data_IF_856524180071
#
_entry.id   IF_856524180071
#
_cell.length_a   1.000
_cell.length_b   1.000
_cell.length_c   1.000
_cell.angle_alpha   90.00
_cell.angle_beta   90.00
_cell.angle_gamma   90.00
#
_symmetry.space_group_name_H-M   'P 1'
#
loop_
_entity.id
_entity.type
_entity.pdbx_description
1 polymer ?
2 non-polymer ?
3 non-polymer ?
4 water ?
#
# COMPACT_ATOMS: atom_id res chain seq x y z
N UNK A 2 39.20 -15.17 -11.85
CA UNK A 2 40.17 -14.98 -12.97
C UNK A 2 41.23 -13.93 -12.67
N UNK A 3 41.90 -13.47 -13.72
CA UNK A 3 43.03 -12.55 -13.56
C UNK A 3 42.58 -11.16 -13.09
N UNK A 4 43.53 -10.34 -12.67
CA UNK A 4 43.23 -8.94 -12.34
C UNK A 4 42.60 -8.20 -13.56
N UNK A 5 43.13 -8.45 -14.77
CA UNK A 5 42.56 -7.89 -16.02
C UNK A 5 41.14 -8.33 -16.30
N UNK A 6 40.82 -9.61 -16.08
CA UNK A 6 39.46 -10.20 -16.18
C UNK A 6 38.47 -9.45 -15.25
N UNK A 7 38.93 -9.14 -14.03
CA UNK A 7 38.09 -8.57 -12.95
C UNK A 7 37.90 -7.08 -13.14
N UNK A 8 38.89 -6.44 -13.75
CA UNK A 8 38.78 -5.05 -14.14
C UNK A 8 37.76 -4.94 -15.27
N UNK A 9 37.82 -5.86 -16.21
CA UNK A 9 36.98 -5.80 -17.39
C UNK A 9 35.53 -5.98 -16.97
N UNK A 10 35.32 -6.87 -16.00
CA UNK A 10 34.03 -7.15 -15.39
C UNK A 10 33.53 -5.90 -14.63
N UNK A 11 34.40 -5.32 -13.80
CA UNK A 11 34.06 -4.05 -13.11
C UNK A 11 33.69 -2.92 -14.05
N UNK A 12 34.41 -2.79 -15.17
CA UNK A 12 34.09 -1.86 -16.22
C UNK A 12 32.73 -2.08 -16.83
N UNK A 13 32.31 -3.34 -17.00
CA UNK A 13 30.97 -3.59 -17.56
C UNK A 13 29.89 -3.24 -16.55
N UNK A 14 30.15 -3.53 -15.27
CA UNK A 14 29.15 -3.26 -14.23
C UNK A 14 29.09 -1.74 -14.00
N UNK A 15 30.23 -1.08 -14.06
CA UNK A 15 30.29 0.35 -13.87
C UNK A 15 29.47 1.08 -14.92
N UNK A 16 29.61 0.70 -16.20
CA UNK A 16 28.78 1.41 -17.16
C UNK A 16 27.28 1.03 -17.05
N UNK A 17 26.97 -0.21 -16.67
CA UNK A 17 25.58 -0.58 -16.40
C UNK A 17 24.96 0.29 -15.29
N UNK A 18 25.76 0.49 -14.24
CA UNK A 18 25.39 1.40 -13.15
C UNK A 18 25.18 2.82 -13.61
N UNK A 19 26.07 3.33 -14.44
CA UNK A 19 25.89 4.66 -15.01
C UNK A 19 24.56 4.75 -15.73
N UNK A 20 24.20 3.75 -16.52
CA UNK A 20 22.92 3.73 -17.29
C UNK A 20 21.70 3.68 -16.37
N UNK A 21 21.82 2.87 -15.33
CA UNK A 21 20.77 2.81 -14.32
C UNK A 21 20.61 4.11 -13.52
N UNK A 22 21.72 4.73 -13.10
CA UNK A 22 21.67 6.02 -12.44
C UNK A 22 20.95 7.08 -13.25
N UNK A 23 21.26 7.17 -14.55
CA UNK A 23 20.57 8.08 -15.40
C UNK A 23 19.08 7.79 -15.45
N UNK A 24 18.67 6.53 -15.56
CA UNK A 24 17.26 6.17 -15.62
C UNK A 24 16.55 6.49 -14.33
N UNK A 25 17.10 6.07 -13.19
CA UNK A 25 16.51 6.48 -11.92
C UNK A 25 16.39 7.98 -11.68
N UNK A 26 17.41 8.78 -12.05
CA UNK A 26 17.26 10.25 -11.93
C UNK A 26 16.07 10.72 -12.71
N UNK A 27 15.91 10.17 -13.90
CA UNK A 27 14.81 10.53 -14.75
C UNK A 27 13.45 10.12 -14.20
N UNK A 28 13.33 8.87 -13.72
CA UNK A 28 12.12 8.42 -13.06
C UNK A 28 11.80 9.26 -11.81
N UNK A 29 12.82 9.66 -11.03
CA UNK A 29 12.56 10.56 -9.91
C UNK A 29 11.93 11.87 -10.37
N UNK A 30 12.50 12.47 -11.41
CA UNK A 30 11.94 13.74 -11.97
C UNK A 30 10.53 13.52 -12.55
N UNK A 31 10.25 12.33 -13.09
CA UNK A 31 8.89 12.03 -13.53
C UNK A 31 7.91 12.07 -12.38
N UNK A 32 8.29 11.40 -11.29
CA UNK A 32 7.50 11.41 -10.08
C UNK A 32 7.31 12.81 -9.53
N UNK A 33 8.39 13.60 -9.54
CA UNK A 33 8.26 15.01 -9.20
C UNK A 33 7.25 15.80 -10.04
N UNK A 34 7.32 15.66 -11.35
CA UNK A 34 6.42 16.40 -12.20
C UNK A 34 4.98 15.93 -11.97
N UNK A 35 4.78 14.64 -11.62
CA UNK A 35 3.46 14.14 -11.38
C UNK A 35 2.90 14.73 -10.07
N UNK A 36 3.79 14.82 -9.10
CA UNK A 36 3.42 15.47 -7.83
C UNK A 36 3.06 16.95 -8.02
N UNK A 37 3.82 17.62 -8.88
CA UNK A 37 3.57 19.03 -9.21
C UNK A 37 2.18 19.13 -9.83
N UNK A 38 1.85 18.25 -10.77
CA UNK A 38 0.54 18.32 -11.40
C UNK A 38 -0.59 18.08 -10.39
N UNK A 39 -0.41 17.07 -9.54
CA UNK A 39 -1.48 16.73 -8.61
C UNK A 39 -1.64 17.84 -7.61
N UNK A 40 -0.53 18.39 -7.12
CA UNK A 40 -0.60 19.51 -6.15
C UNK A 40 -1.44 20.63 -6.81
N UNK A 41 -1.15 20.90 -8.07
CA UNK A 41 -1.84 21.99 -8.75
C UNK A 41 -3.31 21.72 -8.86
N UNK A 42 -3.70 20.48 -9.18
CA UNK A 42 -5.07 20.06 -9.32
C UNK A 42 -5.78 20.26 -7.98
N UNK A 43 -5.18 19.72 -6.91
CA UNK A 43 -5.86 19.71 -5.62
C UNK A 43 -6.09 21.18 -5.18
N UNK A 44 -5.12 22.05 -5.47
CA UNK A 44 -5.24 23.43 -5.05
C UNK A 44 -6.27 24.17 -5.83
N UNK A 45 -6.36 23.91 -7.15
CA UNK A 45 -7.40 24.54 -7.94
C UNK A 45 -8.81 24.07 -7.53
N UNK A 46 -8.94 22.77 -7.24
CA UNK A 46 -10.18 22.10 -6.86
C UNK A 46 -10.69 22.49 -5.47
N UNK A 47 -9.75 22.69 -4.56
CA UNK A 47 -10.05 23.25 -3.26
C UNK A 47 -10.92 24.48 -3.26
N UNK A 48 -10.71 25.42 -4.20
CA UNK A 48 -11.56 26.63 -4.33
C UNK A 48 -13.02 26.29 -4.47
N UNK A 49 -13.37 25.43 -5.44
CA UNK A 49 -14.75 25.04 -5.56
C UNK A 49 -15.31 24.30 -4.30
N UNK A 50 -14.50 23.46 -3.70
CA UNK A 50 -14.97 22.68 -2.54
C UNK A 50 -15.32 23.63 -1.37
N UNK A 51 -14.41 24.55 -1.05
CA UNK A 51 -14.69 25.54 0.04
C UNK A 51 -15.88 26.43 -0.27
N UNK A 52 -16.09 26.79 -1.53
CA UNK A 52 -17.28 27.57 -1.85
C UNK A 52 -18.59 26.82 -1.58
N UNK A 53 -18.63 25.56 -2.01
CA UNK A 53 -19.84 24.75 -1.89
C UNK A 53 -20.19 24.52 -0.42
N UNK A 54 -19.17 24.23 0.41
CA UNK A 54 -19.33 24.01 1.87
C UNK A 54 -20.16 25.16 2.45
N UNK A 55 -19.75 26.39 2.12
CA UNK A 55 -20.41 27.55 2.72
C UNK A 55 -21.76 27.80 2.10
N UNK A 56 -21.90 27.58 0.81
CA UNK A 56 -23.14 27.83 0.12
C UNK A 56 -24.21 26.81 0.58
N UNK A 57 -23.81 25.60 0.95
CA UNK A 57 -24.84 24.67 1.52
C UNK A 57 -25.44 25.12 2.84
N UNK A 58 -24.58 25.65 3.69
CA UNK A 58 -25.03 26.24 4.98
C UNK A 58 -26.04 27.35 4.76
N UNK A 59 -25.78 28.22 3.78
CA UNK A 59 -26.70 29.31 3.48
C UNK A 59 -28.02 28.78 2.92
N UNK A 60 -27.92 27.80 2.03
CA UNK A 60 -29.15 27.12 1.51
C UNK A 60 -29.96 26.55 2.67
N UNK A 61 -29.32 25.89 3.62
CA UNK A 61 -30.03 25.33 4.81
C UNK A 61 -30.70 26.34 5.72
N UNK A 62 -30.00 27.41 6.07
CA UNK A 62 -30.59 28.42 6.94
C UNK A 62 -31.77 28.98 6.18
N UNK A 63 -31.62 29.11 4.86
CA UNK A 63 -32.70 29.60 4.03
C UNK A 63 -33.91 28.66 4.05
N UNK A 64 -33.73 27.41 3.57
CA UNK A 64 -34.89 26.47 3.49
C UNK A 64 -35.44 25.93 4.84
N UNK A 65 -34.67 26.03 5.91
CA UNK A 65 -35.12 25.63 7.22
C UNK A 65 -36.14 26.62 7.80
N UNK A 66 -36.10 27.83 7.23
CA UNK A 66 -36.97 28.96 7.53
C UNK A 66 -38.35 28.87 6.89
N UNK A 67 -38.51 27.95 5.94
CA UNK A 67 -39.76 27.79 5.20
C UNK A 67 -40.66 26.73 5.83
N UNK B 2 44.75 -1.70 -19.86
CA UNK B 2 45.55 -0.75 -20.71
C UNK B 2 45.62 0.72 -20.32
N UNK B 3 46.42 1.07 -19.31
CA UNK B 3 47.11 0.10 -18.46
C UNK B 3 46.15 -0.29 -17.31
N UNK B 4 46.44 -1.36 -16.57
CA UNK B 4 45.49 -1.77 -15.53
C UNK B 4 45.53 -0.85 -14.30
N UNK B 5 46.72 -0.37 -13.95
CA UNK B 5 46.86 0.76 -13.05
C UNK B 5 45.87 1.91 -13.43
N UNK B 6 45.87 2.33 -14.70
CA UNK B 6 45.11 3.51 -15.14
C UNK B 6 43.59 3.23 -15.14
N UNK B 7 43.20 2.04 -15.63
CA UNK B 7 41.81 1.55 -15.62
C UNK B 7 41.20 1.48 -14.21
N UNK B 8 42.03 1.19 -13.21
CA UNK B 8 41.60 1.07 -11.83
C UNK B 8 41.39 2.44 -11.24
N UNK B 9 42.36 3.29 -11.49
CA UNK B 9 42.27 4.68 -11.06
C UNK B 9 40.98 5.27 -11.59
N UNK B 10 40.68 4.96 -12.83
CA UNK B 10 39.57 5.55 -13.51
C UNK B 10 38.25 4.95 -12.94
N UNK B 11 38.18 3.61 -12.75
CA UNK B 11 37.08 2.97 -12.02
C UNK B 11 36.83 3.55 -10.66
N UNK B 12 37.89 3.87 -9.93
CA UNK B 12 37.74 4.52 -8.60
C UNK B 12 37.09 5.88 -8.69
N UNK B 13 37.45 6.64 -9.73
CA UNK B 13 36.90 7.98 -9.94
C UNK B 13 35.42 7.86 -10.31
N UNK B 14 35.12 6.86 -11.16
CA UNK B 14 33.73 6.64 -11.53
C UNK B 14 32.95 6.16 -10.32
N UNK B 15 33.54 5.23 -9.55
CA UNK B 15 32.87 4.72 -8.36
C UNK B 15 32.55 5.83 -7.32
N UNK B 16 33.50 6.74 -7.05
CA UNK B 16 33.25 7.90 -6.19
C UNK B 16 32.13 8.80 -6.74
N UNK B 17 32.15 9.02 -8.06
CA UNK B 17 31.11 9.77 -8.78
C UNK B 17 29.73 9.12 -8.62
N UNK B 18 29.64 7.80 -8.85
CA UNK B 18 28.39 7.06 -8.51
C UNK B 18 27.95 7.20 -7.08
N UNK B 19 28.88 7.13 -6.11
CA UNK B 19 28.47 7.26 -4.67
C UNK B 19 27.83 8.60 -4.42
N UNK B 20 28.44 9.65 -4.97
CA UNK B 20 27.91 11.00 -4.79
C UNK B 20 26.47 11.14 -5.40
N UNK B 21 26.31 10.55 -6.60
CA UNK B 21 25.03 10.60 -7.36
C UNK B 21 23.97 9.79 -6.60
N UNK B 22 24.36 8.60 -6.11
CA UNK B 22 23.52 7.77 -5.24
C UNK B 22 23.03 8.51 -3.99
N UNK B 23 23.94 9.24 -3.34
CA UNK B 23 23.56 9.97 -2.13
C UNK B 23 22.56 11.07 -2.43
N UNK B 24 22.78 11.74 -3.55
CA UNK B 24 21.87 12.77 -3.92
C UNK B 24 20.49 12.23 -4.31
N UNK B 25 20.45 11.09 -5.03
CA UNK B 25 19.21 10.47 -5.47
C UNK B 25 18.43 10.04 -4.23
N UNK B 26 19.12 9.52 -3.24
CA UNK B 26 18.49 9.21 -1.97
C UNK B 26 17.82 10.41 -1.29
N UNK B 27 18.47 11.57 -1.31
CA UNK B 27 17.85 12.75 -0.69
C UNK B 27 16.66 13.22 -1.51
N UNK B 28 16.76 13.07 -2.84
CA UNK B 28 15.67 13.46 -3.69
C UNK B 28 14.48 12.51 -3.61
N UNK B 29 14.75 11.24 -3.43
CA UNK B 29 13.72 10.27 -3.22
C UNK B 29 12.96 10.59 -1.91
N UNK B 30 13.71 10.94 -0.84
CA UNK B 30 13.06 11.33 0.45
C UNK B 30 12.29 12.64 0.35
N UNK B 31 12.72 13.55 -0.51
CA UNK B 31 11.90 14.74 -0.69
C UNK B 31 10.63 14.38 -1.40
N UNK B 32 10.70 13.49 -2.38
CA UNK B 32 9.51 13.03 -3.03
C UNK B 32 8.55 12.29 -2.08
N UNK B 33 9.08 11.44 -1.24
CA UNK B 33 8.24 10.70 -0.32
C UNK B 33 7.48 11.67 0.63
N UNK B 34 8.18 12.70 1.10
CA UNK B 34 7.59 13.77 1.98
C UNK B 34 6.46 14.50 1.26
N UNK B 35 6.69 14.81 -0.02
CA UNK B 35 5.74 15.51 -0.83
C UNK B 35 4.51 14.69 -1.09
N UNK B 36 4.73 13.41 -1.42
CA UNK B 36 3.60 12.46 -1.57
C UNK B 36 2.80 12.39 -0.27
N UNK B 37 3.48 12.26 0.85
CA UNK B 37 2.73 12.21 2.17
C UNK B 37 1.94 13.48 2.47
N UNK B 38 2.48 14.65 2.10
CA UNK B 38 1.83 15.94 2.29
C UNK B 38 0.57 15.98 1.45
N UNK B 39 0.71 15.56 0.19
CA UNK B 39 -0.44 15.52 -0.72
C UNK B 39 -1.55 14.56 -0.27
N UNK B 40 -1.18 13.34 0.18
CA UNK B 40 -2.14 12.46 0.85
C UNK B 40 -2.90 13.10 2.00
N UNK B 41 -2.18 13.82 2.91
CA UNK B 41 -2.83 14.60 3.99
C UNK B 41 -3.86 15.58 3.46
N UNK B 42 -3.51 16.30 2.38
CA UNK B 42 -4.46 17.26 1.82
C UNK B 42 -5.68 16.63 1.21
N UNK B 43 -5.47 15.52 0.51
CA UNK B 43 -6.61 14.75 0.00
C UNK B 43 -7.50 14.24 1.13
N UNK B 44 -6.88 13.84 2.22
CA UNK B 44 -7.65 13.39 3.37
C UNK B 44 -8.52 14.48 3.97
N UNK B 45 -7.95 15.66 4.12
CA UNK B 45 -8.75 16.82 4.48
C UNK B 45 -9.89 17.10 3.48
N UNK B 46 -9.59 17.08 2.17
CA UNK B 46 -10.68 17.21 1.16
C UNK B 46 -11.73 16.18 1.32
N UNK B 47 -11.35 14.94 1.61
CA UNK B 47 -12.35 13.91 1.76
C UNK B 47 -13.24 14.21 2.98
N UNK B 48 -12.62 14.70 4.06
CA UNK B 48 -13.41 15.08 5.21
C UNK B 48 -14.46 16.14 4.84
N UNK B 49 -14.03 17.21 4.12
CA UNK B 49 -14.94 18.31 3.80
C UNK B 49 -15.97 17.81 2.82
N UNK B 50 -15.55 16.97 1.87
CA UNK B 50 -16.53 16.46 0.90
C UNK B 50 -17.56 15.64 1.57
N UNK B 51 -17.16 14.85 2.56
CA UNK B 51 -18.15 13.99 3.25
C UNK B 51 -19.23 14.86 3.91
N UNK B 52 -18.83 16.01 4.45
CA UNK B 52 -19.81 16.94 5.04
C UNK B 52 -20.79 17.50 3.99
N UNK B 53 -20.22 17.82 2.83
CA UNK B 53 -20.99 18.33 1.71
C UNK B 53 -22.00 17.29 1.22
N UNK B 54 -21.58 16.02 1.19
CA UNK B 54 -22.52 15.00 0.67
C UNK B 54 -23.66 14.75 1.72
N UNK B 55 -23.32 14.83 3.00
CA UNK B 55 -24.34 14.81 4.05
C UNK B 55 -25.29 15.98 3.97
N UNK B 56 -24.77 17.21 3.76
CA UNK B 56 -25.66 18.34 3.72
C UNK B 56 -26.51 18.30 2.45
N UNK B 57 -25.96 17.69 1.40
CA UNK B 57 -26.83 17.53 0.20
C UNK B 57 -28.08 16.67 0.55
N UNK B 58 -27.88 15.58 1.29
CA UNK B 58 -29.02 14.80 1.82
C UNK B 58 -29.99 15.62 2.62
N UNK B 59 -29.44 16.44 3.51
CA UNK B 59 -30.34 17.29 4.31
C UNK B 59 -31.15 18.25 3.45
N UNK B 60 -30.50 18.90 2.50
CA UNK B 60 -31.15 19.85 1.64
C UNK B 60 -32.25 19.18 0.82
N UNK B 61 -31.99 18.00 0.29
CA UNK B 61 -33.02 17.32 -0.53
C UNK B 61 -34.22 16.91 0.32
N UNK B 62 -33.93 16.49 1.54
CA UNK B 62 -35.00 16.05 2.47
C UNK B 62 -35.94 17.20 2.78
N UNK B 63 -35.34 18.39 3.05
CA UNK B 63 -36.10 19.58 3.37
C UNK B 63 -36.88 20.13 2.14
N UNK B 64 -36.21 20.20 0.98
CA UNK B 64 -36.82 20.63 -0.30
C UNK B 64 -38.03 19.74 -0.63
N UNK B 65 -37.85 18.43 -0.52
CA UNK B 65 -38.97 17.50 -0.75
C UNK B 65 -40.13 17.67 0.20
N UNK B 66 -39.84 17.88 1.48
CA UNK B 66 -40.82 18.16 2.53
C UNK B 66 -41.75 19.30 2.10
N UNK B 67 -41.33 20.20 1.21
CA UNK B 67 -42.33 20.97 0.39
C UNK B 67 -42.45 20.69 -1.12
N UNK B 68 -43.46 19.93 -1.55
CA UNK B 68 -44.26 19.03 -0.73
C UNK B 68 -44.79 17.90 -1.62
N UNK C 3 42.25 -21.40 4.33
CA UNK C 3 41.20 -20.33 4.32
C UNK C 3 40.05 -20.81 3.49
N UNK C 4 40.28 -21.75 2.56
CA UNK C 4 39.13 -22.41 1.88
C UNK C 4 38.28 -23.23 2.88
N UNK C 5 38.96 -24.01 3.75
CA UNK C 5 38.30 -24.68 4.86
C UNK C 5 37.55 -23.68 5.74
N UNK C 6 38.19 -22.60 6.20
CA UNK C 6 37.47 -21.58 7.03
C UNK C 6 36.27 -21.01 6.28
N UNK C 7 36.42 -20.86 4.96
CA UNK C 7 35.32 -20.30 4.15
C UNK C 7 34.17 -21.27 3.97
N UNK C 8 34.47 -22.52 3.61
CA UNK C 8 33.47 -23.58 3.70
C UNK C 8 32.84 -23.64 5.11
N UNK C 9 33.66 -23.61 6.17
CA UNK C 9 33.07 -23.67 7.53
C UNK C 9 32.07 -22.53 7.73
N UNK C 10 32.40 -21.33 7.26
CA UNK C 10 31.50 -20.20 7.42
C UNK C 10 30.17 -20.42 6.64
N UNK C 11 30.29 -20.97 5.44
CA UNK C 11 29.10 -21.27 4.63
C UNK C 11 28.18 -22.29 5.26
N UNK C 12 28.75 -23.33 5.88
CA UNK C 12 27.97 -24.39 6.54
C UNK C 12 27.26 -23.77 7.73
N UNK C 13 27.93 -22.85 8.43
CA UNK C 13 27.32 -22.14 9.55
C UNK C 13 26.15 -21.27 9.09
N UNK C 14 26.34 -20.52 8.01
CA UNK C 14 25.30 -19.60 7.53
C UNK C 14 24.19 -20.47 6.90
N UNK C 15 24.59 -21.55 6.27
CA UNK C 15 23.58 -22.49 5.71
C UNK C 15 22.65 -23.03 6.79
N UNK C 16 23.20 -23.47 7.91
CA UNK C 16 22.41 -23.91 9.03
C UNK C 16 21.43 -22.85 9.59
N UNK C 17 21.90 -21.61 9.71
CA UNK C 17 21.01 -20.54 10.13
C UNK C 17 19.91 -20.32 9.11
N UNK C 18 20.24 -20.40 7.81
CA UNK C 18 19.22 -20.21 6.76
C UNK C 18 18.21 -21.33 6.79
N UNK C 19 18.66 -22.58 7.05
CA UNK C 19 17.72 -23.68 7.20
C UNK C 19 16.69 -23.46 8.31
N UNK C 20 17.20 -23.09 9.50
CA UNK C 20 16.36 -22.82 10.65
C UNK C 20 15.40 -21.71 10.38
N UNK C 21 15.87 -20.62 9.78
CA UNK C 21 14.95 -19.50 9.55
C UNK C 21 13.89 -19.90 8.50
N UNK C 22 14.29 -20.61 7.44
CA UNK C 22 13.30 -20.93 6.40
C UNK C 22 12.17 -21.77 7.01
N UNK C 23 12.51 -22.71 7.89
CA UNK C 23 11.45 -23.54 8.51
C UNK C 23 10.57 -22.65 9.42
N UNK C 24 11.18 -21.69 10.15
CA UNK C 24 10.36 -20.78 10.98
C UNK C 24 9.43 -19.99 10.11
N UNK C 25 9.95 -19.46 9.01
CA UNK C 25 9.09 -18.62 8.17
C UNK C 25 7.93 -19.42 7.55
N UNK C 26 8.23 -20.64 7.13
CA UNK C 26 7.19 -21.51 6.57
C UNK C 26 6.05 -21.70 7.59
N UNK C 27 6.40 -21.95 8.84
CA UNK C 27 5.36 -22.14 9.86
C UNK C 27 4.54 -20.90 10.04
N UNK C 28 5.24 -19.77 10.16
CA UNK C 28 4.49 -18.48 10.29
C UNK C 28 3.58 -18.12 9.09
N UNK C 29 4.05 -18.38 7.87
CA UNK C 29 3.29 -18.07 6.64
C UNK C 29 2.01 -18.90 6.60
N UNK C 30 2.12 -20.16 6.97
CA UNK C 30 0.93 -21.01 7.00
C UNK C 30 -0.02 -20.63 8.10
N UNK C 31 0.49 -20.24 9.27
CA UNK C 31 -0.44 -19.76 10.32
C UNK C 31 -1.10 -18.48 9.86
N UNK C 32 -0.37 -17.65 9.14
CA UNK C 32 -0.96 -16.37 8.76
C UNK C 32 -2.09 -16.52 7.69
N UNK C 33 -1.88 -17.52 6.83
CA UNK C 33 -2.89 -17.91 5.86
C UNK C 33 -4.15 -18.35 6.62
N UNK C 34 -3.96 -19.15 7.68
CA UNK C 34 -5.12 -19.49 8.57
C UNK C 34 -5.76 -18.29 9.28
N UNK C 35 -4.92 -17.40 9.82
CA UNK C 35 -5.42 -16.14 10.37
C UNK C 35 -6.32 -15.34 9.43
N UNK C 36 -5.85 -15.21 8.17
CA UNK C 36 -6.56 -14.50 7.13
C UNK C 36 -7.86 -15.21 6.85
N UNK C 37 -7.86 -16.55 6.85
CA UNK C 37 -9.17 -17.24 6.64
C UNK C 37 -10.23 -16.87 7.67
N UNK C 38 -9.79 -16.71 8.93
CA UNK C 38 -10.69 -16.35 9.96
C UNK C 38 -11.22 -14.90 9.73
N UNK C 39 -10.33 -14.00 9.30
CA UNK C 39 -10.72 -12.60 9.04
C UNK C 39 -11.71 -12.50 7.88
N UNK C 40 -11.46 -13.33 6.87
CA UNK C 40 -12.32 -13.24 5.66
C UNK C 40 -13.66 -13.77 5.99
N UNK C 41 -13.68 -14.80 6.82
CA UNK C 41 -14.95 -15.40 7.22
C UNK C 41 -15.77 -14.38 7.99
N UNK C 42 -15.10 -13.64 8.85
CA UNK C 42 -15.80 -12.66 9.67
C UNK C 42 -16.32 -11.46 8.87
N UNK C 43 -15.58 -11.02 7.85
CA UNK C 43 -15.96 -9.94 7.00
C UNK C 43 -17.18 -10.39 6.20
N UNK C 44 -17.13 -11.63 5.70
CA UNK C 44 -18.29 -12.18 4.98
C UNK C 44 -19.53 -12.21 5.79
N UNK C 45 -19.42 -12.75 7.00
CA UNK C 45 -20.55 -12.88 7.92
C UNK C 45 -21.16 -11.50 8.22
N UNK C 46 -20.28 -10.55 8.40
CA UNK C 46 -20.71 -9.17 8.67
C UNK C 46 -21.44 -8.54 7.44
N UNK C 47 -20.96 -8.85 6.27
CA UNK C 47 -21.60 -8.36 5.04
C UNK C 47 -23.00 -8.98 4.90
N UNK C 48 -23.13 -10.25 5.22
CA UNK C 48 -24.44 -10.87 5.19
C UNK C 48 -25.37 -10.19 6.15
N UNK C 49 -24.84 -9.88 7.34
CA UNK C 49 -25.65 -9.17 8.34
C UNK C 49 -26.07 -7.79 7.87
N UNK C 50 -25.13 -7.06 7.26
CA UNK C 50 -25.46 -5.71 6.72
C UNK C 50 -26.52 -5.85 5.61
N UNK C 51 -26.38 -6.91 4.79
CA UNK C 51 -27.41 -7.20 3.77
C UNK C 51 -28.76 -7.37 4.35
N UNK C 52 -28.89 -8.18 5.40
CA UNK C 52 -30.15 -8.42 5.98
C UNK C 52 -30.73 -7.07 6.51
N UNK C 53 -29.86 -6.24 7.12
CA UNK C 53 -30.38 -4.96 7.69
C UNK C 53 -30.90 -4.12 6.54
N UNK C 54 -30.11 -4.03 5.48
CA UNK C 54 -30.55 -3.18 4.36
C UNK C 54 -31.85 -3.67 3.77
N UNK C 55 -31.96 -4.98 3.57
CA UNK C 55 -33.19 -5.50 3.04
C UNK C 55 -34.42 -5.19 3.88
N UNK C 56 -34.25 -5.32 5.21
CA UNK C 56 -35.33 -5.02 6.08
C UNK C 56 -35.60 -3.49 6.09
N UNK C 57 -34.57 -2.65 5.90
CA UNK C 57 -34.87 -1.23 5.80
C UNK C 57 -35.76 -0.96 4.60
N UNK C 58 -35.50 -1.64 3.48
CA UNK C 58 -36.36 -1.46 2.31
C UNK C 58 -37.83 -1.81 2.64
N UNK C 59 -38.04 -2.86 3.42
CA UNK C 59 -39.43 -3.23 3.75
C UNK C 59 -40.07 -2.20 4.64
N UNK C 60 -39.28 -1.66 5.58
CA UNK C 60 -39.74 -0.66 6.56
C UNK C 60 -40.20 0.60 5.80
N UNK C 61 -39.37 1.00 4.83
CA UNK C 61 -39.67 2.21 4.02
C UNK C 61 -40.98 2.02 3.29
N UNK C 62 -41.17 0.85 2.71
CA UNK C 62 -42.43 0.55 2.00
C UNK C 62 -43.61 0.47 2.99
N UNK C 63 -43.34 -0.01 4.20
CA UNK C 63 -44.41 -0.16 5.18
C UNK C 63 -44.91 1.24 5.58
N UNK C 64 -43.96 2.16 5.73
CA UNK C 64 -44.23 3.53 6.05
C UNK C 64 -45.06 4.17 4.91
N UNK C 65 -44.71 3.89 3.66
CA UNK C 65 -45.47 4.37 2.50
C UNK C 65 -46.94 3.87 2.55
N UNK C 66 -47.11 2.58 2.86
CA UNK C 66 -48.44 1.98 3.00
C UNK C 66 -49.21 2.64 4.11
N UNK C 67 -48.57 2.80 5.29
CA UNK C 67 -49.18 3.50 6.41
C UNK C 67 -49.63 4.92 6.06
N UNK C 68 -48.80 5.63 5.28
CA UNK C 68 -49.05 7.04 4.90
C UNK C 68 -50.35 7.24 4.12
N UNK C 69 -50.86 6.15 3.54
CA UNK C 69 -52.14 6.12 2.83
C UNK C 69 -53.19 5.44 3.74
N UNK D 2 35.10 -24.33 -11.92
CA UNK D 2 35.31 -25.81 -11.72
C UNK D 2 36.22 -26.09 -10.52
N UNK D 3 37.22 -25.23 -10.30
CA UNK D 3 38.06 -25.35 -9.11
C UNK D 3 37.15 -25.23 -7.90
N UNK D 4 37.58 -25.83 -6.79
CA UNK D 4 36.84 -25.76 -5.56
C UNK D 4 36.67 -24.29 -5.18
N UNK D 5 37.64 -23.45 -5.57
CA UNK D 5 37.63 -22.02 -5.22
C UNK D 5 36.55 -21.27 -6.01
N UNK D 6 36.36 -21.65 -7.27
CA UNK D 6 35.28 -21.10 -8.10
C UNK D 6 33.96 -21.41 -7.42
N UNK D 7 33.85 -22.63 -6.92
CA UNK D 7 32.58 -23.12 -6.42
C UNK D 7 32.24 -22.54 -5.08
N UNK D 8 33.24 -22.39 -4.18
CA UNK D 8 32.95 -21.67 -2.94
C UNK D 8 32.74 -20.17 -3.14
N UNK D 9 33.42 -19.61 -4.14
CA UNK D 9 33.06 -18.28 -4.63
C UNK D 9 31.58 -18.17 -5.01
N UNK D 10 31.11 -19.11 -5.81
CA UNK D 10 29.73 -19.09 -6.27
C UNK D 10 28.72 -19.31 -5.15
N UNK D 11 29.08 -20.19 -4.20
CA UNK D 11 28.26 -20.49 -3.03
C UNK D 11 28.19 -19.29 -2.09
N UNK D 12 29.27 -18.50 -2.02
CA UNK D 12 29.27 -17.29 -1.16
C UNK D 12 28.37 -16.25 -1.77
N UNK D 13 28.33 -16.24 -3.11
CA UNK D 13 27.53 -15.30 -3.88
C UNK D 13 26.03 -15.58 -3.69
N UNK D 14 25.65 -16.84 -3.93
CA UNK D 14 24.29 -17.32 -3.66
C UNK D 14 23.92 -17.16 -2.17
N UNK D 15 24.83 -17.50 -1.26
CA UNK D 15 24.53 -17.39 0.16
C UNK D 15 24.15 -15.96 0.54
N UNK D 16 24.92 -15.01 -0.01
CA UNK D 16 24.66 -13.61 0.27
C UNK D 16 23.34 -13.15 -0.41
N UNK D 17 23.03 -13.71 -1.58
CA UNK D 17 21.78 -13.39 -2.24
C UNK D 17 20.66 -13.82 -1.27
N UNK D 18 20.79 -15.04 -0.74
CA UNK D 18 19.77 -15.64 0.13
C UNK D 18 19.57 -14.87 1.40
N UNK D 19 20.69 -14.38 1.96
CA UNK D 19 20.70 -13.58 3.15
C UNK D 19 19.87 -12.33 2.94
N UNK D 20 20.09 -11.67 1.79
CA UNK D 20 19.34 -10.48 1.38
C UNK D 20 17.85 -10.75 1.15
N UNK D 21 17.54 -11.81 0.43
CA UNK D 21 16.14 -12.22 0.19
C UNK D 21 15.42 -12.58 1.51
N UNK D 22 16.11 -13.27 2.39
CA UNK D 22 15.55 -13.62 3.70
C UNK D 22 15.22 -12.37 4.54
N UNK D 23 16.14 -11.41 4.56
CA UNK D 23 15.81 -10.13 5.24
C UNK D 23 14.56 -9.47 4.65
N UNK D 24 14.48 -9.44 3.32
CA UNK D 24 13.34 -8.81 2.61
C UNK D 24 12.07 -9.56 3.00
N UNK D 25 12.22 -10.87 3.17
CA UNK D 25 11.08 -11.71 3.44
C UNK D 25 10.63 -11.46 4.89
N UNK D 26 11.58 -11.27 5.81
CA UNK D 26 11.22 -11.05 7.19
C UNK D 26 10.54 -9.72 7.37
N UNK D 27 10.99 -8.75 6.56
CA UNK D 27 10.51 -7.39 6.63
C UNK D 27 9.08 -7.39 6.12
N UNK D 28 8.85 -8.04 4.98
CA UNK D 28 7.47 -8.09 4.45
C UNK D 28 6.48 -9.00 5.21
N UNK D 29 6.98 -10.03 5.86
CA UNK D 29 6.18 -10.87 6.76
C UNK D 29 5.73 -10.04 7.99
N UNK D 30 6.66 -9.30 8.59
CA UNK D 30 6.30 -8.48 9.73
C UNK D 30 5.17 -7.52 9.29
N UNK D 31 5.34 -6.91 8.14
CA UNK D 31 4.29 -5.96 7.64
C UNK D 31 2.95 -6.66 7.54
N UNK D 32 2.94 -7.84 6.90
CA UNK D 32 1.75 -8.62 6.83
C UNK D 32 1.14 -9.09 8.14
N UNK D 33 1.96 -9.48 9.13
CA UNK D 33 1.41 -9.85 10.39
C UNK D 33 0.80 -8.60 11.08
N UNK D 34 1.45 -7.46 10.90
CA UNK D 34 0.88 -6.22 11.45
C UNK D 34 -0.46 -5.92 10.85
N UNK D 35 -0.52 -6.05 9.52
CA UNK D 35 -1.78 -5.85 8.81
C UNK D 35 -2.87 -6.78 9.24
N UNK D 36 -2.54 -8.04 9.46
CA UNK D 36 -3.47 -8.95 10.08
C UNK D 36 -4.09 -8.49 11.45
N UNK D 37 -3.22 -8.00 12.33
CA UNK D 37 -3.68 -7.42 13.60
C UNK D 37 -4.51 -6.20 13.38
N UNK D 38 -4.12 -5.35 12.44
CA UNK D 38 -4.88 -4.12 12.23
C UNK D 38 -6.28 -4.38 11.68
N UNK D 39 -6.34 -5.32 10.73
CA UNK D 39 -7.60 -5.65 10.07
C UNK D 39 -8.46 -6.31 11.09
N UNK D 40 -7.87 -7.10 11.97
CA UNK D 40 -8.66 -7.67 13.04
C UNK D 40 -9.36 -6.60 13.90
N UNK D 41 -8.60 -5.56 14.28
CA UNK D 41 -9.17 -4.42 15.01
C UNK D 41 -10.25 -3.76 14.19
N UNK D 42 -10.01 -3.56 12.91
CA UNK D 42 -11.00 -2.82 12.12
C UNK D 42 -12.31 -3.65 12.03
N UNK D 43 -12.18 -4.97 11.83
CA UNK D 43 -13.38 -5.83 11.84
C UNK D 43 -14.22 -5.76 13.12
N UNK D 44 -13.53 -5.82 14.26
CA UNK D 44 -14.18 -5.75 15.51
C UNK D 44 -14.94 -4.45 15.67
N UNK D 45 -14.39 -3.32 15.19
CA UNK D 45 -15.08 -2.05 15.37
C UNK D 45 -16.31 -2.02 14.45
N UNK D 46 -16.13 -2.53 13.24
CA UNK D 46 -17.27 -2.68 12.35
C UNK D 46 -18.39 -3.58 12.83
N UNK D 47 -18.06 -4.75 13.39
CA UNK D 47 -19.04 -5.64 13.95
C UNK D 47 -19.83 -4.99 15.09
N UNK D 48 -19.13 -4.24 15.94
CA UNK D 48 -19.81 -3.54 17.02
C UNK D 48 -20.84 -2.49 16.49
N UNK D 49 -20.42 -1.68 15.53
CA UNK D 49 -21.33 -0.69 15.00
C UNK D 49 -22.53 -1.35 14.33
N UNK D 50 -22.27 -2.45 13.66
CA UNK D 50 -23.31 -3.20 13.08
C UNK D 50 -24.27 -3.78 14.11
N UNK D 51 -23.73 -4.34 15.22
CA UNK D 51 -24.57 -4.87 16.32
C UNK D 51 -25.53 -3.72 16.71
N UNK D 52 -25.00 -2.50 16.81
CA UNK D 52 -25.82 -1.41 17.34
C UNK D 52 -26.92 -1.00 16.36
N UNK D 53 -26.59 -0.96 15.07
CA UNK D 53 -27.60 -0.77 13.99
C UNK D 53 -28.71 -1.85 13.94
N UNK D 54 -28.32 -3.09 14.11
CA UNK D 54 -29.34 -4.18 14.19
C UNK D 54 -30.34 -3.94 15.33
N UNK D 55 -29.81 -3.53 16.45
CA UNK D 55 -30.59 -3.21 17.64
C UNK D 55 -31.45 -1.96 17.45
N UNK D 56 -30.97 -0.95 16.76
CA UNK D 56 -31.75 0.25 16.48
C UNK D 56 -32.93 -0.07 15.55
N UNK D 57 -32.70 -0.98 14.60
CA UNK D 57 -33.72 -1.51 13.69
C UNK D 57 -34.80 -2.28 14.43
N UNK D 58 -34.36 -3.18 15.32
CA UNK D 58 -35.33 -3.88 16.21
C UNK D 58 -36.26 -2.89 16.98
N UNK D 59 -35.68 -1.84 17.58
CA UNK D 59 -36.40 -0.68 18.19
C UNK D 59 -37.33 0.04 17.20
N UNK D 60 -36.81 0.37 16.01
CA UNK D 60 -37.67 0.88 14.90
C UNK D 60 -38.87 -0.01 14.57
N UNK D 61 -38.62 -1.31 14.48
CA UNK D 61 -39.67 -2.27 14.13
C UNK D 61 -40.75 -2.32 15.22
N UNK D 62 -40.39 -2.10 16.47
CA UNK D 62 -41.48 -2.02 17.44
C UNK D 62 -42.29 -0.75 17.30
N UNK D 63 -41.67 0.38 16.94
CA UNK D 63 -42.46 1.58 16.74
C UNK D 63 -43.46 1.37 15.59
N UNK D 64 -42.97 0.77 14.49
CA UNK D 64 -43.82 0.49 13.33
C UNK D 64 -45.01 -0.40 13.67
N UNK D 65 -44.74 -1.49 14.40
CA UNK D 65 -45.78 -2.43 14.90
C UNK D 65 -46.86 -1.72 15.66
N UNK D 66 -46.47 -0.81 16.56
CA UNK D 66 -47.50 -0.14 17.32
C UNK D 66 -48.39 0.59 16.30
N UNK D 67 -47.78 1.38 15.40
CA UNK D 67 -48.55 2.15 14.40
C UNK D 67 -49.39 1.33 13.39
N UNK D 68 -49.05 0.05 13.15
CA UNK D 68 -49.83 -0.84 12.24
C UNK D 68 -51.17 -1.29 12.86
N UNK E 2 33.75 -35.20 5.92
CA UNK E 2 34.37 -35.56 4.61
C UNK E 2 35.35 -34.52 4.11
N UNK E 3 35.79 -34.69 2.88
CA UNK E 3 36.73 -33.79 2.27
C UNK E 3 36.08 -32.42 2.10
N UNK E 4 36.91 -31.43 1.79
CA UNK E 4 36.41 -30.12 1.45
C UNK E 4 35.54 -30.25 0.19
N UNK E 5 35.99 -31.07 -0.74
CA UNK E 5 35.25 -31.36 -1.96
C UNK E 5 33.83 -31.93 -1.70
N UNK E 6 33.71 -32.88 -0.76
CA UNK E 6 32.37 -33.39 -0.45
C UNK E 6 31.49 -32.35 0.26
N UNK E 7 32.06 -31.67 1.27
CA UNK E 7 31.38 -30.59 2.00
C UNK E 7 30.82 -29.51 1.08
N UNK E 8 31.53 -29.25 0.00
CA UNK E 8 31.13 -28.25 -0.98
C UNK E 8 29.95 -28.80 -1.77
N UNK E 9 30.03 -30.08 -2.11
CA UNK E 9 28.99 -30.67 -2.97
C UNK E 9 27.69 -30.62 -2.14
N UNK E 10 27.82 -30.92 -0.84
CA UNK E 10 26.68 -30.93 0.09
C UNK E 10 26.08 -29.51 0.29
N UNK E 11 26.93 -28.51 0.40
CA UNK E 11 26.48 -27.12 0.50
C UNK E 11 25.70 -26.75 -0.75
N UNK E 12 26.18 -27.23 -1.91
CA UNK E 12 25.50 -26.95 -3.21
C UNK E 12 24.07 -27.59 -3.30
N UNK E 13 23.93 -28.78 -2.75
CA UNK E 13 22.62 -29.42 -2.71
C UNK E 13 21.70 -28.62 -1.75
N UNK E 14 22.22 -28.31 -0.55
CA UNK E 14 21.43 -27.49 0.39
C UNK E 14 21.08 -26.10 -0.15
N UNK E 15 22.04 -25.43 -0.80
CA UNK E 15 21.81 -24.11 -1.42
C UNK E 15 20.70 -24.09 -2.52
N UNK E 16 20.74 -25.09 -3.39
CA UNK E 16 19.64 -25.34 -4.31
C UNK E 16 18.30 -25.57 -3.58
N UNK E 17 18.29 -26.41 -2.54
CA UNK E 17 17.06 -26.61 -1.77
C UNK E 17 16.55 -25.28 -1.20
N UNK E 18 17.45 -24.44 -0.68
CA UNK E 18 17.03 -23.16 -0.15
C UNK E 18 16.50 -22.26 -1.20
N UNK E 19 17.13 -22.21 -2.40
CA UNK E 19 16.55 -21.37 -3.49
C UNK E 19 15.10 -21.73 -3.83
N UNK E 20 14.80 -23.02 -3.90
CA UNK E 20 13.45 -23.51 -4.18
C UNK E 20 12.52 -23.11 -3.07
N UNK E 21 12.93 -23.34 -1.82
CA UNK E 21 12.03 -23.00 -0.71
C UNK E 21 11.78 -21.48 -0.66
N UNK E 22 12.82 -20.70 -0.94
CA UNK E 22 12.72 -19.26 -0.91
C UNK E 22 11.72 -18.73 -1.88
N UNK E 23 11.75 -19.30 -3.09
CA UNK E 23 10.79 -18.97 -4.10
C UNK E 23 9.38 -19.33 -3.65
N UNK E 24 9.21 -20.50 -3.02
CA UNK E 24 7.88 -20.85 -2.57
C UNK E 24 7.38 -19.94 -1.46
N UNK E 25 8.24 -19.64 -0.49
CA UNK E 25 7.77 -18.75 0.61
C UNK E 25 7.47 -17.31 0.11
N UNK E 26 8.23 -16.87 -0.89
CA UNK E 26 7.93 -15.54 -1.47
C UNK E 26 6.53 -15.50 -2.03
N UNK E 27 6.18 -16.56 -2.76
CA UNK E 27 4.86 -16.70 -3.33
C UNK E 27 3.77 -16.76 -2.23
N UNK E 28 4.02 -17.51 -1.17
CA UNK E 28 2.95 -17.61 -0.14
C UNK E 28 2.79 -16.28 0.61
N UNK E 29 3.90 -15.55 0.79
CA UNK E 29 3.81 -14.19 1.40
C UNK E 29 3.01 -13.21 0.49
N UNK E 30 3.31 -13.26 -0.82
CA UNK E 30 2.53 -12.45 -1.79
C UNK E 30 1.07 -12.80 -1.80
N UNK E 31 0.76 -14.10 -1.70
CA UNK E 31 -0.62 -14.52 -1.59
C UNK E 31 -1.28 -13.90 -0.34
N UNK E 32 -0.59 -13.96 0.81
CA UNK E 32 -1.15 -13.39 2.05
C UNK E 32 -1.31 -11.86 1.95
N UNK E 33 -0.39 -11.21 1.27
CA UNK E 33 -0.49 -9.77 1.08
C UNK E 33 -1.69 -9.42 0.22
N UNK E 34 -1.79 -10.07 -0.93
CA UNK E 34 -2.96 -9.94 -1.83
C UNK E 34 -4.30 -10.17 -1.15
N UNK E 35 -4.41 -11.20 -0.33
CA UNK E 35 -5.59 -11.46 0.45
C UNK E 35 -5.91 -10.33 1.42
N UNK E 36 -4.90 -9.93 2.21
CA UNK E 36 -5.06 -8.75 3.08
C UNK E 36 -5.57 -7.50 2.35
N UNK E 37 -4.96 -7.16 1.20
CA UNK E 37 -5.32 -5.91 0.54
C UNK E 37 -6.73 -5.97 -0.02
N UNK E 38 -7.10 -7.14 -0.52
CA UNK E 38 -8.51 -7.39 -0.90
C UNK E 38 -9.52 -7.27 0.27
N UNK E 39 -9.24 -7.89 1.42
CA UNK E 39 -10.13 -7.80 2.57
C UNK E 39 -10.19 -6.35 3.13
N UNK E 40 -9.07 -5.64 3.15
CA UNK E 40 -9.07 -4.20 3.52
C UNK E 40 -10.08 -3.46 2.67
N UNK E 41 -9.98 -3.64 1.36
CA UNK E 41 -11.01 -3.04 0.45
C UNK E 41 -12.45 -3.36 0.81
N UNK E 42 -12.70 -4.63 1.10
CA UNK E 42 -14.03 -5.06 1.42
C UNK E 42 -14.57 -4.48 2.75
N UNK E 43 -13.73 -4.48 3.78
CA UNK E 43 -14.26 -3.92 5.08
C UNK E 43 -14.54 -2.39 4.95
N UNK E 44 -13.74 -1.70 4.15
CA UNK E 44 -13.95 -0.25 3.92
C UNK E 44 -15.31 -0.07 3.25
N UNK E 45 -15.60 -0.95 2.29
CA UNK E 45 -16.88 -0.83 1.63
C UNK E 45 -18.07 -1.14 2.54
N UNK E 46 -17.95 -2.13 3.45
CA UNK E 46 -18.95 -2.48 4.43
C UNK E 46 -19.18 -1.31 5.39
N UNK E 47 -18.09 -0.62 5.75
CA UNK E 47 -18.18 0.57 6.64
C UNK E 47 -18.92 1.70 5.91
N UNK E 48 -18.65 1.85 4.63
CA UNK E 48 -19.27 2.94 3.86
C UNK E 48 -20.79 2.70 3.79
N UNK E 49 -21.16 1.46 3.52
CA UNK E 49 -22.58 1.11 3.53
C UNK E 49 -23.20 1.24 4.91
N UNK E 50 -22.54 0.76 5.95
CA UNK E 50 -23.11 0.94 7.29
C UNK E 50 -23.43 2.42 7.64
N UNK E 51 -22.49 3.30 7.29
CA UNK E 51 -22.71 4.75 7.44
C UNK E 51 -23.95 5.24 6.77
N UNK E 52 -24.25 4.72 5.56
CA UNK E 52 -25.46 5.10 4.87
C UNK E 52 -26.69 4.59 5.56
N UNK E 53 -26.56 3.38 6.13
CA UNK E 53 -27.67 2.74 6.83
C UNK E 53 -28.03 3.49 8.11
N UNK E 54 -27.01 3.96 8.83
CA UNK E 54 -27.16 4.84 10.00
C UNK E 54 -27.93 6.08 9.68
N UNK E 55 -27.52 6.81 8.64
CA UNK E 55 -28.29 8.00 8.26
C UNK E 55 -29.71 7.66 7.80
N UNK E 56 -29.90 6.52 7.09
CA UNK E 56 -31.27 6.14 6.70
C UNK E 56 -32.13 5.84 7.93
N UNK E 57 -31.56 5.22 8.97
CA UNK E 57 -32.38 4.97 10.20
C UNK E 57 -32.91 6.24 10.83
N UNK E 58 -32.06 7.28 10.86
CA UNK E 58 -32.51 8.61 11.34
C UNK E 58 -33.63 9.14 10.49
N UNK E 59 -33.52 9.00 9.17
CA UNK E 59 -34.61 9.45 8.31
C UNK E 59 -35.91 8.62 8.52
N UNK E 60 -35.76 7.31 8.68
CA UNK E 60 -36.92 6.43 8.96
C UNK E 60 -37.65 6.87 10.26
N UNK E 61 -36.87 7.21 11.28
CA UNK E 61 -37.43 7.68 12.58
C UNK E 61 -38.24 8.94 12.39
N UNK E 62 -37.73 9.90 11.61
CA UNK E 62 -38.49 11.09 11.37
C UNK E 62 -39.77 10.76 10.59
N UNK E 63 -39.70 9.82 9.65
CA UNK E 63 -40.87 9.53 8.88
C UNK E 63 -41.97 8.86 9.76
N UNK E 64 -41.52 7.96 10.63
CA UNK E 64 -42.35 7.28 11.66
C UNK E 64 -42.98 8.31 12.59
N UNK E 65 -42.18 9.31 12.98
CA UNK E 65 -42.72 10.43 13.75
C UNK E 65 -43.88 11.14 13.08
N UNK E 66 -43.74 11.50 11.80
CA UNK E 66 -44.89 12.11 11.09
C UNK E 66 -46.16 11.26 11.15
N UNK E 67 -46.00 9.94 11.07
CA UNK E 67 -47.15 9.03 11.12
C UNK E 67 -47.95 9.12 12.43
N UNK E 68 -47.29 9.28 13.58
CA UNK E 68 -47.97 9.75 14.81
C UNK E 68 -47.64 11.22 15.13
N UNK F 3 48.67 -4.48 -4.15
CA UNK F 3 47.91 -3.21 -3.95
C UNK F 3 46.89 -3.04 -5.08
N UNK F 4 47.28 -3.24 -6.35
CA UNK F 4 46.22 -3.19 -7.35
C UNK F 4 45.20 -4.33 -7.07
N UNK F 5 45.69 -5.52 -6.69
CA UNK F 5 44.78 -6.61 -6.34
C UNK F 5 43.82 -6.20 -5.24
N UNK F 6 44.32 -5.43 -4.27
CA UNK F 6 43.53 -4.94 -3.14
C UNK F 6 42.53 -3.86 -3.57
N UNK F 7 42.98 -2.98 -4.48
CA UNK F 7 42.12 -1.88 -4.96
C UNK F 7 41.01 -2.46 -5.82
N UNK F 8 41.30 -3.52 -6.57
CA UNK F 8 40.20 -4.18 -7.30
C UNK F 8 39.21 -4.84 -6.36
N UNK F 9 39.75 -5.44 -5.29
CA UNK F 9 38.97 -6.10 -4.27
C UNK F 9 38.05 -5.06 -3.61
N UNK F 10 38.59 -3.87 -3.32
CA UNK F 10 37.82 -2.78 -2.71
C UNK F 10 36.74 -2.24 -3.69
N UNK F 11 37.10 -2.11 -4.96
CA UNK F 11 36.10 -1.78 -6.00
C UNK F 11 34.94 -2.78 -6.07
N UNK F 12 35.25 -4.07 -5.98
CA UNK F 12 34.26 -5.14 -6.12
C UNK F 12 33.27 -5.11 -4.99
N UNK F 13 33.74 -4.82 -3.79
CA UNK F 13 32.83 -4.69 -2.66
C UNK F 13 31.98 -3.44 -2.79
N UNK F 14 32.55 -2.32 -3.23
CA UNK F 14 31.73 -1.12 -3.45
C UNK F 14 30.71 -1.37 -4.54
N UNK F 15 31.16 -2.01 -5.61
CA UNK F 15 30.29 -2.25 -6.75
C UNK F 15 29.02 -3.07 -6.36
N UNK F 16 29.23 -4.16 -5.61
CA UNK F 16 28.13 -4.93 -5.01
C UNK F 16 27.17 -4.11 -4.17
N UNK F 17 27.73 -3.24 -3.32
CA UNK F 17 26.97 -2.37 -2.47
C UNK F 17 26.11 -1.39 -3.34
N UNK F 18 26.71 -0.88 -4.42
CA UNK F 18 25.99 0.02 -5.33
C UNK F 18 24.86 -0.75 -6.03
N UNK F 19 25.12 -2.00 -6.41
CA UNK F 19 24.09 -2.82 -7.08
C UNK F 19 22.90 -3.02 -6.15
N UNK F 20 23.19 -3.33 -4.89
CA UNK F 20 22.12 -3.48 -3.87
C UNK F 20 21.32 -2.22 -3.72
N UNK F 21 22.04 -1.11 -3.62
CA UNK F 21 21.41 0.18 -3.38
C UNK F 21 20.53 0.55 -4.57
N UNK F 22 21.08 0.35 -5.77
CA UNK F 22 20.32 0.65 -7.02
C UNK F 22 19.03 -0.19 -7.10
N UNK F 23 19.08 -1.45 -6.68
CA UNK F 23 17.91 -2.27 -6.69
C UNK F 23 16.88 -1.70 -5.71
N UNK F 24 17.33 -1.24 -4.54
CA UNK F 24 16.38 -0.82 -3.51
C UNK F 24 15.79 0.52 -3.91
N UNK F 25 16.61 1.38 -4.52
CA UNK F 25 16.10 2.68 -4.98
C UNK F 25 15.03 2.44 -6.05
N UNK F 26 15.30 1.48 -6.93
CA UNK F 26 14.35 1.22 -8.02
C UNK F 26 13.02 0.74 -7.43
N UNK F 27 13.06 -0.12 -6.40
CA UNK F 27 11.85 -0.57 -5.72
C UNK F 27 11.09 0.59 -5.11
N UNK F 28 11.82 1.52 -4.48
CA UNK F 28 11.14 2.59 -3.75
C UNK F 28 10.49 3.50 -4.77
N UNK F 29 11.16 3.74 -5.90
CA UNK F 29 10.61 4.63 -6.94
C UNK F 29 9.37 4.01 -7.58
N UNK F 30 9.39 2.69 -7.75
CA UNK F 30 8.24 1.96 -8.23
C UNK F 30 7.05 2.06 -7.29
N UNK F 31 7.26 1.78 -6.00
CA UNK F 31 6.30 2.03 -4.98
C UNK F 31 5.77 3.48 -4.98
N UNK F 32 6.62 4.50 -5.15
CA UNK F 32 6.16 5.92 -5.20
C UNK F 32 5.26 6.19 -6.39
N UNK F 33 5.55 5.51 -7.50
CA UNK F 33 4.73 5.66 -8.69
C UNK F 33 3.35 5.11 -8.46
N UNK F 34 3.26 3.97 -7.78
CA UNK F 34 1.98 3.40 -7.41
C UNK F 34 1.23 4.29 -6.44
N UNK F 35 1.95 4.91 -5.50
CA UNK F 35 1.30 5.81 -4.54
C UNK F 35 0.72 7.02 -5.20
N UNK F 36 1.51 7.56 -6.14
CA UNK F 36 1.08 8.72 -6.92
C UNK F 36 -0.21 8.38 -7.70
N UNK F 37 -0.26 7.21 -8.31
CA UNK F 37 -1.44 6.85 -9.12
C UNK F 37 -2.65 6.70 -8.23
N UNK F 38 -2.42 6.17 -7.02
CA UNK F 38 -3.48 6.10 -6.09
C UNK F 38 -4.00 7.44 -5.72
N UNK F 39 -3.17 8.43 -5.43
CA UNK F 39 -3.64 9.77 -5.09
C UNK F 39 -4.32 10.44 -6.29
N UNK F 40 -3.75 10.23 -7.48
CA UNK F 40 -4.42 10.77 -8.69
C UNK F 40 -5.85 10.29 -8.80
N UNK F 41 -6.07 9.00 -8.61
CA UNK F 41 -7.41 8.44 -8.57
C UNK F 41 -8.34 9.04 -7.50
N UNK F 42 -7.84 9.25 -6.29
CA UNK F 42 -8.64 9.83 -5.23
C UNK F 42 -9.03 11.25 -5.55
N UNK F 43 -8.06 12.01 -6.05
CA UNK F 43 -8.36 13.40 -6.49
C UNK F 43 -9.49 13.46 -7.53
N UNK F 44 -9.39 12.57 -8.51
CA UNK F 44 -10.41 12.51 -9.57
C UNK F 44 -11.78 12.12 -9.07
N UNK F 45 -11.84 11.15 -8.15
CA UNK F 45 -13.04 10.74 -7.56
C UNK F 45 -13.73 11.83 -6.73
N UNK F 46 -12.96 12.52 -5.89
CA UNK F 46 -13.48 13.66 -5.16
C UNK F 46 -14.02 14.72 -6.09
N UNK F 47 -13.27 15.03 -7.14
CA UNK F 47 -13.80 16.06 -8.06
C UNK F 47 -15.07 15.63 -8.76
N UNK F 48 -15.20 14.36 -9.11
CA UNK F 48 -16.39 13.86 -9.68
C UNK F 48 -17.59 13.99 -8.73
N UNK F 49 -17.44 13.53 -7.49
CA UNK F 49 -18.50 13.77 -6.51
C UNK F 49 -18.80 15.27 -6.32
N UNK F 50 -17.78 16.10 -6.31
CA UNK F 50 -18.00 17.54 -6.00
C UNK F 50 -18.76 18.13 -7.19
N UNK F 51 -18.38 17.75 -8.41
CA UNK F 51 -19.07 18.27 -9.57
C UNK F 51 -20.53 17.95 -9.51
N UNK F 52 -20.88 16.73 -9.11
CA UNK F 52 -22.26 16.37 -9.01
C UNK F 52 -22.97 17.22 -7.96
N UNK F 53 -22.33 17.42 -6.81
CA UNK F 53 -23.01 18.29 -5.81
C UNK F 53 -23.18 19.70 -6.34
N UNK F 54 -22.16 20.23 -7.02
CA UNK F 54 -22.32 21.58 -7.65
C UNK F 54 -23.47 21.71 -8.67
N UNK F 55 -23.55 20.72 -9.56
CA UNK F 55 -24.58 20.62 -10.58
C UNK F 55 -25.92 20.62 -9.92
N UNK F 56 -26.06 19.78 -8.89
CA UNK F 56 -27.34 19.63 -8.25
C UNK F 56 -27.70 20.94 -7.48
N UNK F 57 -26.70 21.58 -6.91
CA UNK F 57 -26.95 22.78 -6.15
C UNK F 57 -27.40 23.91 -7.08
N UNK F 58 -26.83 24.00 -8.28
CA UNK F 58 -27.36 24.97 -9.27
C UNK F 58 -28.83 24.72 -9.59
N UNK F 59 -29.23 23.47 -9.66
CA UNK F 59 -30.60 23.11 -9.85
C UNK F 59 -31.48 23.50 -8.69
N UNK F 60 -31.01 23.26 -7.47
CA UNK F 60 -31.77 23.51 -6.25
C UNK F 60 -32.01 25.02 -6.05
N UNK F 61 -30.98 25.81 -6.43
CA UNK F 61 -31.10 27.30 -6.40
C UNK F 61 -32.23 27.79 -7.29
N UNK F 62 -32.37 27.21 -8.48
CA UNK F 62 -33.50 27.52 -9.36
C UNK F 62 -34.86 27.04 -8.83
N UNK F 63 -34.90 25.93 -8.10
CA UNK F 63 -36.16 25.39 -7.55
C UNK F 63 -36.79 26.19 -6.42
N UNK F 64 -35.97 26.86 -5.60
CA UNK F 64 -36.53 27.88 -4.72
C UNK F 64 -37.20 29.12 -5.45
#
# INVERSE_FOLDING_TARGET
SGSVEDRVTQLERISNAHSQLLTQLQQQLSDNQSDIDSLRGQIQENQYQLNQVVERQKQILLQIDSLSSGGAAAQLEHHHHHH
SGSVEDRVTQLERISNAHSQLLTQLQQQLSDNQSDIDSLRGQIQENQYQLNQVVERQKQILLQIDSLSSGGAAAQLEHHHHHH
SGSVEDRVTQLERISNAHSQLLTQLQQQLSDNQSDIDSLRGQIQENQYQLNQVVERQKQILLQIDSLSSGGAAAQLEHHHHHH
SGSVEDRVTQLERISNAHSQLLTQLQQQLSDNQSDIDSLRGQIQENQYQLNQVVERQKQILLQIDSLSSGGAAAQLEHHHHHH
SGSVEDRVTQLERISNAHSQLLTQLQQQLSDNQSDIDSLRGQIQENQYQLNQVVERQKQILLQIDSLSSGGAAAQLEHHHHHH
SGSVEDRVTQLERISNAHSQLLTQLQQQLSDNQSDIDSLRGQIQENQYQLNQVVERQKQILLQIDSLSSGGAAAQLEHHHHHH
#
